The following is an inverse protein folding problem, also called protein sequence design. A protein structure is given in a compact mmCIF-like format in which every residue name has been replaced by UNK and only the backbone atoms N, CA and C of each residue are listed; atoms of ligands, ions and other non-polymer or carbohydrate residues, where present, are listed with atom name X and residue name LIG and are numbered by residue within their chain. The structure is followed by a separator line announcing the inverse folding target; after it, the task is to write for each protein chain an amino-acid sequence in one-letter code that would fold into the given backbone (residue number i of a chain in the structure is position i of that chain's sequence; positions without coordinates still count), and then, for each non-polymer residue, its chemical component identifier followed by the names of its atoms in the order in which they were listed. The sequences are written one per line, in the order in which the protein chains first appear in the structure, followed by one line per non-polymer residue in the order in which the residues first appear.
data_IF_480791719120
#
_entry.id   IF_480791719120
#
_cell.length_a   1.000
_cell.length_b   1.000
_cell.length_c   1.000
_cell.angle_alpha   90.00
_cell.angle_beta   90.00
_cell.angle_gamma   90.00
#
_symmetry.space_group_name_H-M   'P 1'
#
loop_
_entity.id
_entity.type
_entity.pdbx_description
1 polymer ?
#
# COMPACT_ATOMS: atom_id res chain seq x y z
N UNK A 1 50.81 44.93 -41.52
CA UNK A 1 49.66 44.21 -41.65
C UNK A 1 49.83 42.88 -40.48
N UNK A 2 49.28 43.23 -39.08
CA UNK A 2 48.78 42.69 -37.99
C UNK A 2 47.69 41.75 -38.00
N UNK A 3 47.45 40.39 -38.20
CA UNK A 3 46.57 39.86 -37.55
C UNK A 3 46.41 39.06 -36.80
N UNK A 4 45.32 39.75 -36.03
CA UNK A 4 45.30 39.13 -34.42
C UNK A 4 44.42 37.48 -34.73
N UNK A 5 44.91 36.65 -34.51
CA UNK A 5 44.28 35.27 -33.78
C UNK A 5 43.37 35.40 -32.51
N UNK A 6 41.87 35.45 -32.08
CA UNK A 6 41.08 35.58 -31.15
C UNK A 6 40.86 33.71 -31.39
N UNK A 7 41.52 33.65 -29.87
CA UNK A 7 41.33 32.18 -29.25
C UNK A 7 40.17 31.85 -28.62
N UNK A 8 38.94 31.71 -28.60
CA UNK A 8 37.88 31.53 -27.71
C UNK A 8 38.05 30.23 -27.07
N UNK A 9 37.96 30.31 -25.27
CA UNK A 9 37.76 29.12 -25.00
C UNK A 9 36.75 28.47 -24.94
N UNK A 10 36.65 26.67 -25.11
CA UNK A 10 36.20 26.14 -25.02
C UNK A 10 35.49 25.86 -23.97
N UNK A 11 34.63 26.07 -23.31
CA UNK A 11 33.12 25.50 -21.84
C UNK A 11 33.33 24.38 -21.88
N UNK A 12 34.12 23.56 -21.46
CA UNK A 12 33.44 21.73 -20.64
C UNK A 12 32.99 22.14 -20.09
N UNK A 13 31.96 21.80 -20.22
CA UNK A 13 30.39 21.28 -19.29
C UNK A 13 30.75 19.75 -19.16
N UNK A 14 31.49 19.61 -17.33
CA UNK A 14 31.27 18.66 -16.98
C UNK A 14 30.26 18.02 -16.52
N UNK A 15 29.29 17.25 -16.95
CA UNK A 15 28.10 16.76 -16.56
C UNK A 15 28.34 15.94 -15.10
N UNK A 16 27.88 16.29 -14.15
CA UNK A 16 27.86 15.76 -12.78
C UNK A 16 26.86 14.22 -13.32
N UNK A 17 27.53 12.76 -12.88
CA UNK A 17 26.33 12.33 -12.81
C UNK A 17 25.57 12.20 -11.60
N UNK A 18 24.23 12.38 -12.32
CA UNK A 18 23.25 12.10 -10.90
C UNK A 18 22.90 10.72 -10.51
N UNK A 19 23.54 10.84 -9.35
CA UNK A 19 23.51 9.56 -8.27
C UNK A 19 22.04 9.57 -8.23
N UNK A 20 21.74 8.38 -8.76
CA UNK A 20 20.15 8.26 -8.06
C UNK A 20 20.48 7.74 -6.86
N UNK A 21 20.14 8.24 -6.28
CA UNK A 21 19.64 8.04 -4.50
C UNK A 21 19.14 6.31 -4.26
N UNK A 22 19.93 5.51 -3.46
CA UNK A 22 19.56 4.18 -3.33
C UNK A 22 18.09 3.89 -2.58
N UNK A 23 17.57 3.46 -2.69
CA UNK A 23 15.76 3.10 -2.20
C UNK A 23 16.23 3.17 -0.72
N UNK A 24 15.45 3.89 -0.08
CA UNK A 24 15.29 4.05 1.48
C UNK A 24 13.88 3.85 1.79
N UNK A 25 13.84 3.84 3.35
CA UNK A 25 12.20 3.37 3.76
C UNK A 25 11.56 5.41 3.66
N UNK A 26 12.53 6.26 3.08
CA UNK A 26 11.88 7.56 3.44
C UNK A 26 10.97 7.89 2.22
N UNK A 27 11.25 7.21 1.25
CA UNK A 27 11.18 7.05 0.09
C UNK A 27 9.48 7.26 0.04
N UNK A 28 9.22 5.61 0.69
CA UNK A 28 8.24 4.70 1.05
C UNK A 28 6.98 6.01 1.85
N UNK A 29 7.94 5.89 2.84
CA UNK A 29 7.44 7.49 3.79
C UNK A 29 6.73 8.45 3.09
N UNK A 30 7.25 9.11 2.23
CA UNK A 30 6.42 9.88 1.30
C UNK A 30 5.75 9.56 0.49
N UNK A 31 5.75 8.40 0.03
CA UNK A 31 4.51 7.66 -0.87
C UNK A 31 3.19 7.55 0.33
N UNK A 32 3.12 7.17 0.95
CA UNK A 32 2.32 7.49 2.05
C UNK A 32 1.76 8.38 2.43
N UNK A 33 2.76 9.35 2.43
CA UNK A 33 1.93 11.30 2.80
C UNK A 33 1.70 11.36 1.58
N UNK A 34 1.87 11.32 0.83
CA UNK A 34 1.41 12.14 -0.51
C UNK A 34 -0.03 11.25 -0.79
N UNK A 35 -0.31 10.24 -0.86
CA UNK A 35 -1.78 9.70 -1.12
C UNK A 35 -2.97 10.42 0.16
N UNK A 36 -3.32 10.93 -0.73
CA UNK A 36 -4.72 11.36 0.26
C UNK A 36 -6.00 10.35 -0.03
N UNK A 37 -6.50 9.73 -1.28
CA UNK A 37 -6.91 8.50 -1.82
C UNK A 37 -6.12 8.07 -2.72
N UNK A 38 -6.43 6.78 -3.13
CA UNK A 38 -6.23 5.75 -3.85
C UNK A 38 -7.52 4.83 -3.90
N UNK A 39 -7.99 4.60 -5.52
CA UNK A 39 -9.01 3.35 -6.22
C UNK A 39 -7.59 2.57 -7.05
N UNK A 40 -8.15 0.87 -6.52
CA UNK A 40 -7.54 0.27 -7.50
C UNK A 40 -8.21 -1.06 -7.86
N UNK A 41 -8.11 -1.76 -9.29
CA UNK A 41 -8.55 -3.26 -8.66
C UNK A 41 -7.42 -3.91 -8.16
N UNK A 42 -7.60 -4.82 -7.38
CA UNK A 42 -7.45 -6.32 -6.68
C UNK A 42 -7.71 -7.30 -7.14
N UNK A 43 -6.05 -8.82 -7.21
CA UNK A 43 -6.25 -9.90 -6.76
C UNK A 43 -5.86 -10.18 -5.51
N UNK A 44 -6.73 -11.21 -4.62
CA UNK A 44 -5.64 -11.83 -3.87
C UNK A 44 -5.86 -13.32 -4.29
N UNK A 45 -4.24 -13.60 -3.70
CA UNK A 45 -4.34 -15.13 -3.59
C UNK A 45 -4.03 -15.49 -2.22
N UNK A 46 -4.43 -16.79 -2.02
CA UNK A 46 -4.67 -17.43 -0.85
C UNK A 46 -3.69 -18.14 -0.65
N UNK A 47 -3.44 -19.02 0.71
CA UNK A 47 -1.46 -20.40 0.94
C UNK A 47 -2.71 -21.13 -0.07
N UNK A 48 -3.69 -21.47 -0.67
CA UNK A 48 -4.60 -22.73 -1.00
C UNK A 48 -4.34 -22.70 -3.17
N UNK A 49 -3.78 -20.85 -3.24
CA UNK A 49 -3.85 -21.07 -4.49
C UNK A 49 -5.52 -19.95 -5.32
N UNK A 50 -6.65 -20.33 -4.64
CA UNK A 50 -7.61 -19.50 -4.43
C UNK A 50 -7.36 -18.22 -4.89
N UNK A 51 -7.96 -17.11 -6.06
CA UNK A 51 -7.80 -16.67 -6.62
C UNK A 51 -9.21 -15.61 -6.62
N UNK A 52 -9.65 -14.36 -5.65
CA UNK A 52 -10.64 -13.57 -5.37
C UNK A 52 -10.18 -12.33 -5.81
N UNK A 53 -11.30 -11.69 -6.56
CA UNK A 53 -10.98 -10.21 -7.38
C UNK A 53 -11.48 -9.16 -6.51
N UNK A 54 -11.40 -8.11 -6.94
CA UNK A 54 -12.29 -6.94 -6.44
C UNK A 54 -12.36 -5.84 -6.92
N UNK A 55 -12.53 -4.69 -5.77
CA UNK A 55 -11.76 -3.26 -5.64
C UNK A 55 -11.45 -2.94 -4.75
N UNK A 56 -10.35 -2.01 -4.70
CA UNK A 56 -10.09 -1.52 -3.45
C UNK A 56 -10.33 -0.37 -4.05
N UNK A 57 -10.67 0.64 -2.65
CA UNK A 57 -10.76 2.04 -1.98
C UNK A 57 -9.93 2.23 -0.75
N UNK A 58 -8.97 3.01 -1.03
CA UNK A 58 -8.29 3.90 0.32
C UNK A 58 -8.27 5.48 0.71
N UNK A 59 -8.57 5.56 1.41
CA UNK A 59 -8.75 7.28 2.02
C UNK A 59 -7.69 6.86 3.32
N UNK A 60 -6.67 8.57 2.88
CA UNK A 60 -5.93 8.63 4.25
C UNK A 60 -6.82 9.82 5.52
N UNK A 61 -6.63 9.61 6.50
CA UNK A 61 -6.21 8.16 7.20
C UNK A 61 -6.98 7.42 7.61
N UNK A 62 -6.62 5.93 7.47
CA UNK A 62 -6.82 4.91 8.35
C UNK A 62 -8.06 4.47 7.50
N UNK A 63 -8.44 4.63 6.23
CA UNK A 63 -9.47 4.42 5.56
C UNK A 63 -9.57 3.30 4.71
N UNK A 64 -9.86 1.77 4.39
CA UNK A 64 -9.71 1.00 3.26
C UNK A 64 -10.57 0.40 3.24
N UNK A 65 -11.24 -0.28 1.75
CA UNK A 65 -11.87 -1.19 1.78
C UNK A 65 -11.69 -1.95 0.69
N UNK A 66 -12.20 -3.33 1.02
CA UNK A 66 -11.75 -4.10 -0.13
C UNK A 66 -13.10 -4.83 -0.34
N UNK A 67 -13.86 -4.72 -1.64
CA UNK A 67 -14.82 -4.91 -1.88
C UNK A 67 -15.10 -5.82 -2.83
N UNK A 68 -15.36 -7.26 -2.58
CA UNK A 68 -14.92 -8.27 -3.49
C UNK A 68 -15.83 -8.45 -4.26
N UNK A 69 -15.78 -9.36 -5.87
CA UNK A 69 -16.70 -8.87 -6.75
C UNK A 69 -17.94 -9.78 -6.55
N UNK A 70 -19.01 -9.30 -7.29
CA UNK A 70 -20.24 -10.06 -7.15
C UNK A 70 -20.36 -11.58 -6.76
N UNK A 71 -20.80 -12.02 -6.13
CA UNK A 71 -21.15 -13.63 -5.67
C UNK A 71 -20.21 -13.81 -4.67
N UNK A 72 -18.88 -12.77 -3.94
CA UNK A 72 -18.12 -13.13 -3.33
C UNK A 72 -18.75 -12.61 -1.86
N UNK A 73 -19.23 -12.84 -0.83
CA UNK A 73 -19.95 -12.58 0.26
C UNK A 73 -19.54 -11.61 1.38
N UNK A 74 -18.18 -11.35 1.09
CA UNK A 74 -16.80 -10.53 1.66
C UNK A 74 -16.94 -9.44 1.56
N UNK A 75 -16.29 -8.89 2.89
CA UNK A 75 -15.85 -7.68 2.86
C UNK A 75 -15.00 -7.18 3.73
N UNK A 76 -13.53 -6.44 3.57
CA UNK A 76 -12.88 -6.30 4.61
C UNK A 76 -12.72 -4.81 4.41
N UNK A 77 -12.95 -3.79 6.08
CA UNK A 77 -13.00 -2.50 5.84
C UNK A 77 -12.36 -2.18 6.90
N UNK A 78 -11.09 -1.60 6.86
CA UNK A 78 -9.95 -0.64 8.08
C UNK A 78 -10.87 0.87 8.50
N UNK A 79 -11.34 1.09 9.11
CA UNK A 79 -11.64 2.24 9.78
C UNK A 79 -11.53 2.71 11.13
N UNK A 80 -11.55 3.79 11.85
CA UNK A 80 -10.80 3.94 13.43
C UNK A 80 -9.86 3.24 14.02
N UNK A 81 -9.00 2.62 13.56
CA UNK A 81 -8.00 2.06 14.12
C UNK A 81 -8.28 0.07 14.46
N UNK A 82 -9.25 0.03 13.24
CA UNK A 82 -9.56 -1.49 13.34
C UNK A 82 -10.10 -1.87 12.21
N UNK A 83 -9.33 -2.91 11.63
CA UNK A 83 -9.94 -3.88 10.34
C UNK A 83 -11.17 -4.92 10.65
N UNK A 84 -12.06 -5.07 10.12
CA UNK A 84 -13.10 -5.73 9.91
C UNK A 84 -13.09 -6.17 8.97
N UNK A 85 -13.44 -7.68 8.95
CA UNK A 85 -13.84 -8.65 8.29
C UNK A 85 -15.43 -9.38 8.29
N UNK A 86 -15.93 -9.08 7.00
CA UNK A 86 -17.62 -9.61 7.16
C UNK A 86 -17.51 -10.54 6.48
N UNK A 87 -18.18 -11.94 6.55
CA UNK A 87 -18.85 -13.27 5.66
C UNK A 87 -20.46 -13.08 6.09
N UNK A 88 -20.54 -12.34 4.67
CA UNK A 88 -21.76 -12.45 4.89
C UNK A 88 -23.12 -13.54 4.66
N UNK A 89 -22.37 -14.66 4.49
CA UNK A 89 -22.78 -16.22 3.79
C UNK A 89 -23.02 -16.82 5.31
N UNK A 90 -22.02 -16.59 6.21
CA UNK A 90 -21.96 -17.17 7.45
C UNK A 90 -22.47 -16.13 8.21
N UNK A 91 -22.67 -15.16 8.05
CA UNK A 91 -23.23 -13.96 8.82
C UNK A 91 -22.09 -13.65 10.05
N UNK A 92 -20.60 -13.78 9.74
CA UNK A 92 -19.63 -13.43 10.59
C UNK A 92 -18.78 -12.41 10.51
N UNK A 93 -18.43 -11.97 11.67
CA UNK A 93 -18.01 -10.19 11.86
C UNK A 93 -17.01 -10.75 12.33
N UNK A 94 -15.74 -10.64 12.04
CA UNK A 94 -14.53 -10.59 13.21
C UNK A 94 -13.76 -9.18 12.91
N UNK A 95 -12.93 -8.37 14.20
CA UNK A 95 -12.72 -7.19 13.88
C UNK A 95 -10.97 -6.98 14.81
N UNK A 96 -10.27 -6.64 13.99
CA UNK A 96 -8.72 -6.83 14.76
C UNK A 96 -8.18 -5.61 14.74
N UNK A 97 -8.02 -5.03 16.22
CA UNK A 97 -6.85 -4.01 15.74
C UNK A 97 -5.95 -3.45 15.43
N UNK A 98 -5.76 -2.95 14.32
CA UNK A 98 -4.26 -2.66 13.72
C UNK A 98 -3.85 -1.12 13.62
N UNK A 99 -3.54 -0.61 14.74
CA UNK A 99 -2.83 0.50 14.80
C UNK A 99 -1.42 -0.17 15.53
N UNK A 100 -1.31 -1.31 15.97
CA UNK A 100 0.01 -1.97 16.28
C UNK A 100 0.18 -2.80 15.54
N UNK A 101 -0.41 -3.23 14.45
CA UNK A 101 0.17 -4.15 13.34
C UNK A 101 0.60 -3.30 12.82
N UNK A 102 1.39 -4.82 11.74
CA UNK A 102 2.12 -4.23 10.29
C UNK A 102 1.10 -3.56 9.14
N UNK A 103 0.45 -4.22 8.88
CA UNK A 103 -0.80 -3.06 8.23
C UNK A 103 -0.94 -2.06 8.83
N UNK A 104 -0.71 -1.58 9.70
CA UNK A 104 -1.05 -0.04 9.99
C UNK A 104 0.28 0.83 9.74
N UNK A 105 0.92 0.64 9.63
CA UNK A 105 1.61 1.50 8.67
C UNK A 105 1.40 1.38 7.00
N UNK A 106 0.52 1.19 6.91
CA UNK A 106 0.01 1.33 5.34
C UNK A 106 -0.84 2.38 5.88
N UNK A 107 -1.47 2.56 6.65
CA UNK A 107 -3.04 3.26 7.35
C UNK A 107 -2.36 4.25 8.06
N UNK A 108 -1.37 4.86 8.52
CA UNK A 108 -1.04 5.94 9.38
C UNK A 108 0.40 6.38 8.87
N UNK A 109 -0.14 7.52 7.50
CA UNK A 109 1.32 7.88 7.07
C UNK A 109 2.05 8.88 8.08
N UNK A 110 1.55 8.88 9.26
CA UNK A 110 2.47 9.73 10.32
C UNK A 110 3.27 8.82 11.22
N UNK A 111 3.24 7.46 10.84
CA UNK A 111 4.21 6.80 11.63
C UNK A 111 5.36 6.59 11.32
N UNK A 112 6.29 6.64 12.08
CA UNK A 112 7.99 6.16 11.79
C UNK A 112 8.18 4.91 11.58
N UNK A 113 8.33 4.82 9.98
CA UNK A 113 8.62 3.46 9.18
C UNK A 113 9.85 2.71 10.01
N UNK A 114 11.13 3.42 10.62
CA UNK A 114 12.40 3.22 10.96
C UNK A 114 11.90 2.24 11.82
N UNK A 115 11.01 1.92 12.98
CA UNK A 115 10.49 1.16 13.96
C UNK A 115 10.00 -0.39 13.37
N UNK A 116 9.66 -0.48 12.56
CA UNK A 116 8.33 -1.57 11.90
C UNK A 116 9.00 -2.05 10.98
N UNK A 117 9.65 -1.39 10.21
CA UNK A 117 10.04 -1.43 8.20
C UNK A 117 11.47 -1.43 7.99
N UNK A 118 11.78 -2.73 7.35
CA UNK A 118 13.39 -2.73 6.62
C UNK A 118 13.28 -2.57 5.12
N UNK A 119 14.10 -2.07 4.26
CA UNK A 119 14.02 -2.38 3.08
C UNK A 119 14.67 -3.71 2.60
N UNK A 120 13.88 -4.41 1.68
CA UNK A 120 14.13 -5.77 1.50
C UNK A 120 14.91 -5.82 0.08
N UNK A 121 16.02 -6.67 -0.10
CA UNK A 121 17.03 -6.20 -1.10
C UNK A 121 16.37 -7.44 -2.23
N UNK A 122 16.25 -6.47 -3.79
CA UNK A 122 15.46 -7.19 -4.45
C UNK A 122 15.97 -6.63 -6.13
N UNK A 123 15.31 -6.62 -7.19
CA UNK A 123 15.34 -6.03 -8.06
C UNK A 123 15.05 -4.09 -8.36
N UNK A 124 16.16 -3.48 -8.86
CA UNK A 124 16.81 -2.60 -8.95
C UNK A 124 15.51 -1.39 -9.80
N UNK A 125 14.20 -2.51 -10.23
CA UNK A 125 13.07 -1.55 -10.47
C UNK A 125 11.87 -1.59 -9.65
N UNK A 126 12.19 -2.49 -8.48
CA UNK A 126 11.14 -2.95 -7.41
C UNK A 126 11.51 -1.95 -6.32
N UNK A 127 11.40 -1.89 -5.29
CA UNK A 127 11.02 -1.42 -4.02
C UNK A 127 10.36 -2.36 -2.95
N UNK A 128 10.99 -3.27 -2.73
CA UNK A 128 10.45 -4.33 -1.23
C UNK A 128 10.54 -3.54 -0.24
N UNK A 129 9.54 -3.68 1.07
CA UNK A 129 9.70 -3.37 2.49
C UNK A 129 9.07 -4.31 3.02
N UNK A 130 9.62 -4.67 4.00
CA UNK A 130 9.15 -5.51 4.98
C UNK A 130 8.72 -4.84 6.49
N UNK A 131 7.69 -5.18 6.83
CA UNK A 131 7.07 -4.21 7.67
C UNK A 131 6.45 -5.66 8.85
N UNK A 132 6.86 -5.57 10.27
CA UNK A 132 6.71 -6.32 11.18
C UNK A 132 6.64 -5.89 12.73
N UNK A 133 6.08 -5.88 13.31
CA UNK A 133 5.86 -5.84 14.81
C UNK A 133 6.83 -6.67 15.47
N UNK A 134 8.45 -6.50 15.80
CA UNK A 134 9.41 -7.39 16.65
C UNK A 134 8.41 -8.17 18.21
N UNK A 135 7.42 -6.87 18.69
CA UNK A 135 6.90 -7.20 19.99
C UNK A 135 5.76 -8.13 19.97
N UNK A 136 5.15 -8.11 19.09
CA UNK A 136 3.88 -9.04 18.27
C UNK A 136 3.72 -9.92 17.52
N UNK A 137 4.51 -10.61 17.49
CA UNK A 137 5.16 -11.70 16.60
C UNK A 137 3.41 -12.54 15.52
N UNK A 138 2.60 -12.24 17.12
CA UNK A 138 1.49 -13.04 16.35
C UNK A 138 0.55 -12.23 15.51
N UNK A 139 0.91 -10.88 14.68
CA UNK A 139 0.53 -10.34 13.60
C UNK A 139 1.13 -10.38 12.58
N UNK A 140 1.98 -11.64 13.02
CA UNK A 140 2.97 -12.06 11.21
C UNK A 140 3.48 -10.66 10.53
N UNK A 141 3.76 -10.47 9.17
CA UNK A 141 4.82 -9.66 8.93
C UNK A 141 3.62 -9.51 7.58
N UNK A 142 3.65 -8.33 6.91
CA UNK A 142 3.37 -7.85 5.59
C UNK A 142 4.87 -7.16 4.66
N UNK A 143 5.16 -7.48 3.56
CA UNK A 143 5.55 -6.93 2.33
C UNK A 143 5.27 -6.35 1.22
N UNK A 144 5.31 -4.84 1.34
CA UNK A 144 5.05 -4.36 -0.02
C UNK A 144 6.02 -4.18 -0.85
N UNK A 145 5.39 -3.98 -2.07
CA UNK A 145 6.43 -4.20 -3.16
C UNK A 145 5.65 -2.71 -4.00
N UNK A 146 6.30 -1.87 -4.23
CA UNK A 146 6.70 -0.50 -5.27
C UNK A 146 6.96 -0.99 -6.09
N UNK A 147 6.90 -0.46 -7.73
CA UNK A 147 7.90 -0.17 -8.91
C UNK A 147 7.98 1.47 -8.72
N UNK A 148 9.14 1.43 -9.25
CA UNK A 148 9.87 3.24 -9.21
C UNK A 148 9.39 3.76 -10.57
N UNK A 149 8.41 4.69 -10.41
CA UNK A 149 7.29 4.97 -11.62
C UNK A 149 7.47 7.17 -11.50
N UNK A 150 7.76 7.19 -12.13
CA UNK A 150 8.05 8.78 -12.15
C UNK A 150 6.09 9.53 -11.94
N UNK A 151 5.69 9.04 -12.31
CA UNK A 151 4.32 9.49 -12.70
C UNK A 151 3.16 9.24 -11.09
N UNK A 152 3.78 8.42 -10.28
CA UNK A 152 3.43 7.84 -9.34
C UNK A 152 3.62 8.83 -8.59
N UNK A 153 2.97 8.92 -7.13
CA UNK A 153 3.03 9.81 -5.90
C UNK A 153 4.67 9.30 -5.23
N UNK A 154 5.25 10.25 -5.15
CA UNK A 154 6.38 10.72 -4.88
C UNK A 154 7.86 9.66 -5.49
N UNK A 155 7.74 9.49 -6.89
CA UNK A 155 8.62 8.70 -7.64
C UNK A 155 7.67 6.89 -7.46
N UNK A 156 7.37 6.90 -6.85
CA UNK A 156 6.22 5.23 -6.59
C UNK A 156 5.27 4.94 -7.16
N UNK A 157 4.86 3.64 -7.37
CA UNK A 157 3.46 3.14 -7.64
C UNK A 157 3.22 1.84 -6.74
N UNK A 158 2.39 1.33 -5.76
CA UNK A 158 2.28 0.40 -5.21
C UNK A 158 1.93 -0.87 -5.61
N UNK A 159 2.42 -2.06 -6.43
CA UNK A 159 2.08 -2.90 -6.90
C UNK A 159 1.06 -4.05 -6.23
N UNK A 160 1.53 -4.04 -5.42
CA UNK A 160 0.76 -5.02 -4.18
C UNK A 160 1.85 -5.48 -2.33
N UNK A 161 1.10 -6.37 -2.07
CA UNK A 161 2.12 -7.20 -0.86
C UNK A 161 1.76 -8.17 -0.93
N UNK A 162 2.78 -9.09 -0.19
CA UNK A 162 2.35 -10.22 0.66
C UNK A 162 2.08 -9.96 2.22
N UNK A 163 1.24 -10.85 2.54
CA UNK A 163 1.01 -11.10 4.18
C UNK A 163 1.84 -12.41 4.83
N UNK A 164 2.28 -12.74 5.40
CA UNK A 164 2.16 -14.05 6.39
C UNK A 164 1.70 -13.85 8.03
N UNK A 165 0.88 -14.69 8.50
CA UNK A 165 0.26 -14.60 9.06
C UNK A 165 1.58 -15.01 10.48
N UNK A 166 1.01 -15.17 11.78
CA UNK A 166 1.59 -16.17 12.66
C UNK A 166 2.38 -17.49 12.26
N UNK A 167 1.27 -18.40 11.77
CA UNK A 167 1.43 -19.66 11.15
C UNK A 167 2.12 -19.77 9.72
N UNK A 168 2.67 -18.95 8.98
CA UNK A 168 3.21 -18.16 8.08
C UNK A 168 2.19 -19.00 6.61
N UNK A 169 0.97 -18.52 6.97
CA UNK A 169 0.05 -19.18 6.00
C UNK A 169 0.25 -17.28 4.35
N UNK A 170 0.35 -17.89 4.15
CA UNK A 170 0.28 -16.60 2.94
C UNK A 170 -0.75 -16.11 2.08
N UNK A 171 -0.65 -14.87 2.08
CA UNK A 171 -1.81 -14.10 1.40
C UNK A 171 -1.24 -12.86 0.37
N UNK A 172 -1.21 -12.95 -0.69
CA UNK A 172 -1.00 -12.26 -1.71
C UNK A 172 -1.82 -11.25 -2.52
N UNK A 173 -1.73 -10.12 -2.36
CA UNK A 173 -2.53 -8.60 -2.87
C UNK A 173 -1.82 -8.16 -3.99
N UNK A 174 -2.27 -8.44 -5.57
CA UNK A 174 -1.67 -7.22 -6.50
C UNK A 174 -2.96 -6.39 -6.55
N UNK A 175 -2.37 -5.44 -7.35
CA UNK A 175 -3.26 -4.40 -7.44
C UNK A 175 -2.56 -4.06 -8.70
N UNK A 176 -3.93 -3.08 -9.85
CA UNK A 176 -4.11 -2.77 -11.47
C UNK A 176 -4.54 -1.60 -11.40
N UNK A 177 -4.39 -0.50 -12.17
CA UNK A 177 -5.46 0.65 -12.38
C UNK A 177 -5.45 0.95 -11.53
N UNK A 178 -4.65 1.45 -10.95
CA UNK A 178 -4.22 2.54 -9.66
C UNK A 178 -5.18 3.99 -10.27
N UNK A 179 -5.83 4.70 -9.46
CA UNK A 179 -5.91 5.72 -9.34
C UNK A 179 -5.97 6.67 -8.20
N UNK A 180 -5.06 7.46 -8.14
CA UNK A 180 -4.61 8.23 -6.84
C UNK A 180 -5.61 9.93 -6.97
N UNK A 181 -6.05 10.51 -5.94
CA UNK A 181 -6.30 11.76 -5.82
C UNK A 181 -7.90 12.01 -6.33
N UNK A 182 -8.38 10.57 -6.39
CA UNK A 182 -10.00 10.63 -6.96
C UNK A 182 -10.90 11.16 -5.66
N UNK A 183 -11.78 11.55 -6.14
CA UNK A 183 -12.73 12.12 -4.69
C UNK A 183 -13.14 10.75 -4.03
N UNK A 184 -13.17 10.36 -3.16
CA UNK A 184 -13.86 9.25 -2.07
C UNK A 184 -14.53 9.91 -1.31
N UNK A 185 -15.93 9.48 -1.36
CA UNK A 185 -16.95 9.90 -0.27
C UNK A 185 -16.75 8.95 1.23
N UNK A 186 -17.06 9.94 2.36
CA UNK A 186 -16.81 9.17 3.66
C UNK A 186 -17.65 7.96 3.63
N UNK A 187 -19.04 8.17 2.97
CA UNK A 187 -19.93 6.60 3.11
C UNK A 187 -19.51 5.70 2.49
N UNK A 188 -18.19 5.61 1.29
CA UNK A 188 -17.50 4.63 0.79
C UNK A 188 -17.27 3.89 1.85
N UNK A 189 -16.93 3.72 3.13
CA UNK A 189 -16.55 2.96 4.07
C UNK A 189 -17.72 2.37 5.41
N UNK A 190 -18.61 2.67 5.05
CA UNK A 190 -20.05 2.23 5.92
C UNK A 190 -20.00 0.89 5.08
N UNK A 191 -20.89 -0.03 5.93
CA UNK A 191 -20.78 -1.29 5.79
C UNK A 191 -22.76 -1.74 6.95
N UNK A 192 -22.93 -2.77 6.47
CA UNK A 192 -24.21 -3.34 7.35
C UNK A 192 -23.57 -4.90 8.13
N UNK A 193 -23.77 -4.56 9.01
CA UNK A 193 -23.71 -5.71 10.29
C UNK A 193 -24.75 -6.89 9.74
N UNK A 194 -24.31 -8.15 9.10
CA UNK A 194 -25.04 -8.93 8.77
C UNK A 194 -26.22 -9.97 10.07
N UNK A 195 -25.02 -9.55 11.29
CA UNK A 195 -25.91 -9.93 12.69
C UNK A 195 -26.70 -9.67 13.26
N UNK A 196 -26.93 -8.09 12.57
CA UNK A 196 -27.87 -7.48 13.17
C UNK A 196 -29.56 -7.87 12.59
N UNK A 197 -30.41 -8.62 12.90
CA UNK A 197 -31.71 -9.56 12.64
C UNK A 197 -32.62 -7.93 12.32
N UNK A 198 -32.87 -7.40 10.83
CA UNK A 198 -33.72 -6.40 10.62
C UNK A 198 -34.91 -6.73 11.42
N UNK A 199 -35.41 -6.15 12.55
CA UNK A 199 -36.64 -6.08 13.66
C UNK A 199 -37.27 -6.20 12.11
N UNK A 200 -38.29 -7.06 12.13
CA UNK A 200 -39.77 -6.29 11.45
C UNK A 200 -40.39 -5.56 12.44
N UNK A 201 -41.01 -4.05 11.69
CA UNK A 201 -41.46 -3.02 12.44
C UNK A 201 -42.84 -3.26 12.21
#
# INVERSE_FOLDING_TARGET
MIRSAFLAPLALVAAVPATAQAPDLGSVQRYLRAITTMTANFSQTDRAGKVLTGTLTWKQPGKIRFQYEKGVPLLIVAEGGALTFVDYSVKQVQRWPIRNSPLGVLLDPSRDLSRFAKVVPGDDRLLSVEARDPKHPEYGRITLVFARDAGGPAGLTLQGWVALDSQNNRTTVRLSNQRYGAPVADGAFRWTDPRRSSSPR
#
